data_IF_258114200825
#
_entry.id   IF_258114200825
#
_cell.length_a   1.000
_cell.length_b   1.000
_cell.length_c   1.000
_cell.angle_alpha   90.00
_cell.angle_beta   90.00
_cell.angle_gamma   90.00
#
_symmetry.space_group_name_H-M   'P 1'
#
loop_
_entity.id
_entity.type
_entity.pdbx_description
1 polymer ?
#
# COMPACT_ATOMS: atom_id res chain seq x y z
N UNK A 1 2.34 16.85 -4.96
CA UNK A 1 2.01 16.91 -3.76
C UNK A 1 0.37 16.70 -4.50
N UNK A 2 0.12 15.91 -4.07
CA UNK A 2 -1.57 15.15 -4.67
C UNK A 2 -2.40 14.92 -3.47
N UNK A 3 -3.11 16.03 -3.42
CA UNK A 3 -4.42 16.09 -2.22
C UNK A 3 -5.34 14.85 -2.94
N UNK A 4 -5.59 14.40 -1.52
CA UNK A 4 -6.66 13.84 -1.30
C UNK A 4 -7.82 13.32 -2.82
N UNK A 5 -7.43 12.14 -3.29
CA UNK A 5 -8.47 10.98 -3.77
C UNK A 5 -8.85 10.44 -3.77
N UNK A 6 -10.86 11.56 -3.30
CA UNK A 6 -11.87 9.93 -3.10
C UNK A 6 -11.30 8.71 -3.91
N UNK A 7 -11.86 7.50 -2.68
CA UNK A 7 -11.52 6.39 -3.20
C UNK A 7 -12.44 6.26 -4.80
N UNK A 8 -11.89 6.36 -5.55
CA UNK A 8 -12.32 6.23 -7.33
C UNK A 8 -12.63 4.68 -7.38
N UNK A 9 -13.66 4.33 -6.75
CA UNK A 9 -14.84 3.22 -7.02
C UNK A 9 -15.90 3.15 -8.09
N UNK A 10 -15.79 1.98 -8.89
CA UNK A 10 -16.85 2.29 -9.71
C UNK A 10 -18.39 2.56 -9.49
N UNK A 11 -19.30 2.86 -10.07
CA UNK A 11 -20.62 3.09 -9.55
C UNK A 11 -21.78 1.97 -9.17
N UNK A 12 -21.24 0.86 -9.09
CA UNK A 12 -22.21 -0.34 -8.62
C UNK A 12 -21.28 -0.79 -7.45
N UNK A 13 -20.21 -0.28 -6.90
CA UNK A 13 -19.13 -0.37 -6.36
C UNK A 13 -19.25 0.74 -5.32
N UNK A 14 -19.93 2.17 -5.97
CA UNK A 14 -19.84 3.56 -4.70
C UNK A 14 -21.54 2.97 -4.16
N UNK A 15 -22.18 2.50 -4.86
CA UNK A 15 -23.52 2.06 -4.43
C UNK A 15 -24.02 1.26 -3.03
N UNK A 16 -22.76 0.22 -3.04
CA UNK A 16 -22.88 -0.71 -1.82
C UNK A 16 -21.90 -0.32 -0.77
N UNK A 17 -20.90 0.60 -1.16
CA UNK A 17 -20.13 1.24 0.13
C UNK A 17 -20.46 1.99 0.50
N UNK A 18 -20.97 3.34 0.03
CA UNK A 18 -21.46 4.26 0.49
C UNK A 18 -21.79 4.64 1.66
N UNK A 19 -22.77 4.04 2.86
CA UNK A 19 -22.96 3.61 3.63
C UNK A 19 -22.45 3.30 4.88
N UNK A 20 -21.10 2.51 4.86
CA UNK A 20 -20.23 2.49 5.79
C UNK A 20 -19.25 3.67 5.53
N UNK A 21 -18.64 4.34 6.34
CA UNK A 21 -16.98 5.26 6.58
C UNK A 21 -15.81 4.08 6.22
N UNK A 22 -15.09 4.47 5.22
CA UNK A 22 -13.79 3.17 5.48
C UNK A 22 -12.65 4.27 5.21
N UNK A 23 -11.89 4.58 6.45
CA UNK A 23 -10.68 5.53 6.22
C UNK A 23 -9.71 4.83 6.09
N UNK A 24 -8.84 5.48 5.45
CA UNK A 24 -7.63 4.83 4.41
C UNK A 24 -6.52 3.84 5.55
N UNK A 25 -6.69 2.73 5.16
CA UNK A 25 -5.32 2.22 6.19
C UNK A 25 -4.41 2.11 5.34
N UNK A 26 -3.90 2.98 4.74
CA UNK A 26 -2.86 3.30 3.93
C UNK A 26 -2.05 4.56 4.56
N UNK A 27 -0.94 4.18 5.23
CA UNK A 27 0.33 4.74 5.77
C UNK A 27 1.43 5.12 4.58
N UNK A 28 1.59 6.58 4.35
CA UNK A 28 2.23 7.10 2.95
C UNK A 28 4.03 6.78 3.89
N UNK A 29 4.74 6.59 3.47
CA UNK A 29 6.02 7.12 3.03
C UNK A 29 6.96 7.29 1.90
N UNK A 30 7.44 8.22 2.42
CA UNK A 30 8.62 8.45 0.83
C UNK A 30 9.38 7.93 0.17
N UNK A 31 9.22 7.13 -0.57
CA UNK A 31 10.43 6.09 -0.65
C UNK A 31 10.92 6.77 -1.47
N UNK A 32 12.10 7.62 -1.14
CA UNK A 32 13.40 7.80 -1.71
C UNK A 32 13.52 6.45 -2.47
N UNK A 33 13.27 5.53 -2.86
CA UNK A 33 13.78 4.16 -3.51
C UNK A 33 12.61 4.20 -4.73
N UNK A 34 13.47 4.28 -5.82
CA UNK A 34 12.20 4.08 -6.99
C UNK A 34 11.65 2.72 -7.04
N UNK A 35 10.87 2.16 -6.63
CA UNK A 35 10.41 1.01 -7.04
C UNK A 35 9.31 0.80 -7.74
N UNK A 36 10.01 -0.32 -8.52
CA UNK A 36 9.25 -1.14 -10.11
C UNK A 36 8.54 -2.51 -9.82
N UNK A 37 8.74 -2.63 -8.72
CA UNK A 37 7.85 -4.18 -8.52
C UNK A 37 7.99 -4.36 -7.01
N UNK A 38 6.70 -4.89 -6.52
CA UNK A 38 6.85 -5.28 -4.99
C UNK A 38 5.88 -6.64 -4.78
N UNK A 39 6.48 -7.64 -3.65
CA UNK A 39 5.27 -8.47 -3.45
C UNK A 39 5.46 -8.64 -1.46
N UNK A 40 4.02 -9.21 -1.28
CA UNK A 40 4.16 -9.33 0.04
C UNK A 40 3.56 -10.78 0.72
N UNK A 41 4.88 -11.77 1.43
CA UNK A 41 4.94 -12.61 2.01
C UNK A 41 3.83 -12.35 2.96
N UNK A 42 2.54 -12.42 3.26
CA UNK A 42 1.50 -12.40 4.98
C UNK A 42 2.31 -13.10 5.53
N UNK A 43 2.41 -14.79 5.44
CA UNK A 43 2.19 -15.70 6.63
C UNK A 43 4.01 -15.36 7.04
N UNK A 44 4.72 -14.53 6.35
CA UNK A 44 5.93 -14.38 7.01
C UNK A 44 6.37 -13.27 7.57
N UNK A 45 5.06 -12.94 7.25
CA UNK A 45 5.45 -10.59 7.74
C UNK A 45 6.59 -10.01 6.62
N UNK A 46 6.72 -10.08 5.68
CA UNK A 46 7.89 -9.45 4.95
C UNK A 46 7.44 -9.12 3.46
N UNK A 47 7.99 -8.04 3.32
CA UNK A 47 7.52 -6.82 2.09
C UNK A 47 9.13 -6.85 1.32
N UNK A 48 8.78 -7.66 0.11
CA UNK A 48 10.31 -7.39 -0.98
C UNK A 48 9.72 -5.84 -1.85
N UNK A 49 10.90 -5.40 -2.25
CA UNK A 49 10.56 -4.28 -3.06
C UNK A 49 12.00 -3.93 -3.82
N UNK A 50 11.73 -4.02 -5.41
CA UNK A 50 12.32 -4.11 -6.31
C UNK A 50 13.17 -2.63 -6.95
N UNK A 51 13.97 -2.13 -6.91
CA UNK A 51 14.37 -0.88 -7.24
C UNK A 51 14.87 -0.71 -8.76
N UNK A 52 14.59 0.50 -9.29
CA UNK A 52 15.00 0.57 -10.63
C UNK A 52 17.00 0.67 -10.69
N UNK A 53 17.22 1.26 -9.28
CA UNK A 53 18.85 1.00 -9.26
C UNK A 53 19.38 -0.15 -8.56
N UNK A 54 18.44 -0.91 -9.49
CA UNK A 54 18.92 -2.33 -8.83
C UNK A 54 19.41 -3.18 -7.58
N UNK A 55 18.74 -2.45 -6.54
CA UNK A 55 18.54 -2.63 -5.12
C UNK A 55 17.60 -3.92 -5.27
N UNK A 56 17.37 -4.69 -4.02
CA UNK A 56 16.16 -5.20 -3.75
C UNK A 56 16.75 -5.03 -2.03
N UNK A 57 15.39 -5.12 -1.56
CA UNK A 57 14.96 -4.96 0.06
C UNK A 57 14.20 -5.67 0.38
N UNK A 58 14.30 -5.97 1.37
CA UNK A 58 13.16 -7.47 2.36
C UNK A 58 13.09 -6.54 3.84
N UNK A 59 12.01 -6.39 3.59
CA UNK A 59 11.10 -5.42 5.12
C UNK A 59 10.76 -6.38 5.90
N UNK A 60 10.90 -6.26 7.02
CA UNK A 60 10.58 -7.24 7.80
C UNK A 60 9.23 -6.09 9.01
N UNK A 61 7.67 -6.42 8.56
CA UNK A 61 6.79 -6.27 8.89
C UNK A 61 6.33 -6.70 10.31
N UNK A 62 6.66 -7.77 11.13
CA UNK A 62 5.89 -7.70 12.26
C UNK A 62 5.55 -7.09 13.15
N UNK A 63 6.55 -5.76 13.15
CA UNK A 63 6.24 -4.45 14.18
C UNK A 63 5.11 -3.93 13.89
N UNK A 64 4.33 -3.81 12.83
CA UNK A 64 3.06 -3.10 12.45
C UNK A 64 1.83 -4.00 12.42
N UNK A 65 2.04 -5.00 13.01
CA UNK A 65 0.57 -6.24 13.09
C UNK A 65 0.75 -6.76 14.77
N UNK A 66 1.23 -5.85 15.71
CA UNK A 66 1.05 -6.17 16.36
C UNK A 66 0.14 -4.80 17.64
#
# INVERSE_FOLDING_TARGET
>A
MGFEFDVRVCDPCFKQLQFVERPSLATFHDAKHSIVFMDMDEERKRLLTVGQDRIIKIWDLSPIWT
#
